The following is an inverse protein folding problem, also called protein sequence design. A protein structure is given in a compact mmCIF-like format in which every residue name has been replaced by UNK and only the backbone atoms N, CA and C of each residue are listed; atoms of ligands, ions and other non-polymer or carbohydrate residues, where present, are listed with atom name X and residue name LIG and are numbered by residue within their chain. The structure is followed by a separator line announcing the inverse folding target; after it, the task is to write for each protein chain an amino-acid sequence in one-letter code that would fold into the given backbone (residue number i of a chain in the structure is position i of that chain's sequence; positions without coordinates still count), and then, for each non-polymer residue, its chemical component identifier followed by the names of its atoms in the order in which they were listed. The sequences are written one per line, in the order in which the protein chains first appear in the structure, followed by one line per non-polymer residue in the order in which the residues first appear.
data_IF_344707465443
#
_entry.id   IF_344707465443
#
_cell.length_a   1.000
_cell.length_b   1.000
_cell.length_c   1.000
_cell.angle_alpha   90.00
_cell.angle_beta   90.00
_cell.angle_gamma   90.00
#
_symmetry.space_group_name_H-M   'P 1'
#
loop_
_entity.id
_entity.type
_entity.pdbx_description
1 polymer ?
#
# COMPACT_ATOMS: atom_id res chain seq x y z
N UNK A 1 13.83 1.84 72.09
CA UNK A 1 14.83 2.22 70.72
C UNK A 1 15.24 3.59 71.00
N UNK A 2 16.47 4.18 71.21
CA UNK A 2 16.58 6.30 70.70
C UNK A 2 17.02 5.64 69.34
N UNK A 3 16.71 6.38 68.56
CA UNK A 3 17.32 7.01 67.06
C UNK A 3 18.53 6.73 67.65
N UNK A 4 19.34 7.66 68.38
CA UNK A 4 20.98 7.62 68.49
C UNK A 4 21.75 6.20 68.36
N UNK A 5 20.01 5.35 69.27
CA UNK A 5 21.08 4.17 69.60
C UNK A 5 21.14 2.67 68.79
N UNK A 6 19.97 2.87 67.11
CA UNK A 6 20.02 2.66 66.00
C UNK A 6 20.88 2.99 65.30
N UNK A 7 21.85 4.19 65.15
CA UNK A 7 22.22 5.00 64.47
C UNK A 7 24.35 4.51 65.41
N UNK A 8 24.47 4.34 66.14
CA UNK A 8 25.76 3.77 66.71
C UNK A 8 25.60 2.03 66.15
N UNK A 9 24.77 1.31 66.32
CA UNK A 9 24.30 0.18 65.77
C UNK A 9 24.75 -0.01 64.63
N UNK A 10 24.72 0.85 63.44
CA UNK A 10 24.81 0.78 61.81
C UNK A 10 26.37 1.37 62.14
N UNK A 11 26.51 2.09 62.58
CA UNK A 11 28.26 2.74 62.67
C UNK A 11 29.44 1.06 63.37
N UNK A 12 28.90 0.69 64.03
CA UNK A 12 29.14 -1.05 64.87
C UNK A 12 29.63 -1.95 63.52
N UNK A 13 28.22 -1.97 63.27
CA UNK A 13 28.07 -3.47 62.25
C UNK A 13 29.15 -3.07 60.44
N UNK A 14 28.50 -1.12 60.12
CA UNK A 14 29.50 -0.98 59.47
C UNK A 14 30.64 -0.11 59.24
N UNK A 15 31.78 -0.59 59.14
CA UNK A 15 32.94 0.38 58.97
C UNK A 15 32.70 1.10 57.52
N UNK A 16 32.90 2.06 57.42
CA UNK A 16 32.30 3.23 56.41
C UNK A 16 33.82 3.83 55.93
N UNK A 17 34.94 2.77 56.24
CA UNK A 17 36.15 2.87 55.06
C UNK A 17 35.89 2.93 53.40
N UNK A 18 34.83 2.13 53.16
CA UNK A 18 34.50 1.85 51.54
C UNK A 18 32.86 2.77 51.46
N UNK A 19 33.14 4.16 52.05
CA UNK A 19 32.23 5.25 51.19
C UNK A 19 32.36 5.39 49.80
N UNK A 20 31.81 4.68 48.88
CA UNK A 20 31.78 4.99 47.26
C UNK A 20 31.42 5.89 47.05
N UNK A 21 31.88 7.12 46.64
CA UNK A 21 31.41 8.76 46.16
C UNK A 21 30.89 7.89 45.12
N UNK A 22 29.43 7.88 45.22
CA UNK A 22 28.51 8.11 43.91
C UNK A 22 28.76 9.53 43.47
N UNK A 23 29.43 9.34 42.57
CA UNK A 23 29.34 10.47 41.45
C UNK A 23 28.23 10.72 40.83
N UNK A 24 27.38 11.67 41.40
CA UNK A 24 25.97 11.65 40.38
C UNK A 24 26.80 11.83 39.18
N UNK A 25 26.56 11.19 38.04
CA UNK A 25 26.99 10.99 36.91
C UNK A 25 25.69 11.66 36.34
N UNK A 26 26.29 12.90 36.19
CA UNK A 26 25.18 14.34 35.64
C UNK A 26 25.43 13.52 34.11
N UNK A 27 24.20 13.08 34.30
CA UNK A 27 23.45 12.65 32.53
C UNK A 27 23.95 13.49 31.61
N UNK A 28 24.43 14.66 31.99
CA UNK A 28 25.32 15.58 30.67
C UNK A 28 26.34 14.55 30.19
N UNK A 29 26.27 13.46 30.38
CA UNK A 29 27.53 13.08 29.13
C UNK A 29 27.29 13.83 28.01
N UNK A 30 28.41 14.45 27.70
CA UNK A 30 28.24 15.10 26.52
C UNK A 30 28.53 14.05 25.44
N UNK A 31 27.69 13.96 24.91
CA UNK A 31 27.54 13.00 23.56
C UNK A 31 28.47 12.89 22.75
N UNK A 32 30.04 12.32 23.06
CA UNK A 32 30.97 12.41 21.86
C UNK A 32 30.63 12.07 20.83
N UNK A 33 29.56 12.58 19.79
CA UNK A 33 29.28 12.25 18.55
C UNK A 33 30.01 12.02 17.54
N UNK A 34 30.79 10.98 17.45
CA UNK A 34 31.34 10.68 16.19
C UNK A 34 31.01 10.91 14.62
N UNK A 35 31.28 11.59 14.11
CA UNK A 35 31.05 11.84 12.71
C UNK A 35 30.81 10.43 12.08
N UNK A 36 30.58 9.76 12.39
CA UNK A 36 30.01 8.51 11.82
C UNK A 36 28.79 8.26 12.36
N UNK A 37 28.19 8.91 14.01
CA UNK A 37 26.80 9.05 14.88
C UNK A 37 26.10 9.50 13.54
N UNK A 38 26.46 10.63 13.36
CA UNK A 38 25.97 11.76 12.65
C UNK A 38 25.37 11.49 11.04
N UNK A 39 26.34 10.38 10.49
CA UNK A 39 26.34 9.72 9.25
C UNK A 39 24.92 8.91 9.13
N UNK A 40 25.41 8.22 10.22
CA UNK A 40 24.28 7.15 10.37
C UNK A 40 22.77 7.95 10.77
N UNK A 41 22.76 9.02 11.68
CA UNK A 41 21.84 9.34 11.72
C UNK A 41 20.96 9.77 10.75
N UNK A 42 22.03 10.88 9.96
CA UNK A 42 21.44 11.22 8.29
C UNK A 42 20.95 10.16 7.45
N UNK A 43 21.80 8.88 7.66
CA UNK A 43 21.09 8.29 6.82
C UNK A 43 19.44 7.36 6.92
N UNK A 44 19.60 7.49 8.19
CA UNK A 44 18.20 6.72 9.12
C UNK A 44 17.03 8.07 8.80
N UNK A 45 17.50 9.73 8.58
CA UNK A 45 16.47 10.19 8.50
C UNK A 45 15.79 10.06 7.13
N UNK A 46 16.83 10.08 6.51
CA UNK A 46 16.53 10.01 4.69
C UNK A 46 15.87 8.70 4.85
N UNK A 47 16.33 7.43 4.93
CA UNK A 47 15.36 6.48 4.78
C UNK A 47 13.83 6.52 5.66
N UNK A 48 13.62 7.25 6.47
CA UNK A 48 12.17 7.40 7.02
C UNK A 48 11.69 8.40 6.34
N UNK A 49 12.46 9.13 5.35
CA UNK A 49 11.73 10.37 4.47
C UNK A 49 11.09 9.26 3.12
N UNK A 50 12.17 8.72 2.72
CA UNK A 50 12.20 7.84 1.59
C UNK A 50 10.68 6.88 1.94
N UNK A 51 11.00 6.27 2.89
CA UNK A 51 9.79 5.28 3.57
C UNK A 51 8.32 5.84 3.51
N UNK A 52 8.47 7.49 3.75
CA UNK A 52 6.90 7.91 4.16
C UNK A 52 6.69 8.10 2.61
N UNK A 53 7.31 9.01 2.04
CA UNK A 53 7.42 9.51 0.87
C UNK A 53 6.25 7.89 0.09
N UNK A 54 6.77 6.66 0.09
CA UNK A 54 6.10 5.71 -0.25
C UNK A 54 4.87 5.02 -0.07
N UNK A 55 5.09 5.47 1.30
CA UNK A 55 3.35 5.11 2.10
C UNK A 55 2.94 6.25 1.75
N UNK A 56 3.06 7.11 1.17
CA UNK A 56 1.97 8.41 1.14
C UNK A 56 1.80 8.16 -0.49
N UNK A 57 2.42 7.69 -0.83
CA UNK A 57 2.16 7.05 -2.88
C UNK A 57 1.14 6.28 -2.64
N UNK A 58 1.40 5.06 -1.80
CA UNK A 58 0.21 3.81 -1.90
C UNK A 58 -0.62 4.29 -1.51
N UNK A 59 -1.38 5.34 -0.32
CA UNK A 59 -1.96 5.23 0.32
C UNK A 59 -2.99 6.55 -0.20
N UNK A 60 -1.73 7.56 -1.30
CA UNK A 60 -3.15 8.64 -1.69
C UNK A 60 -3.74 8.23 -3.01
N UNK A 61 -4.98 8.39 -2.21
CA UNK A 61 -6.16 8.27 -3.46
C UNK A 61 -5.80 8.85 -4.67
N UNK A 62 -5.96 7.68 -5.75
CA UNK A 62 -5.18 8.45 -6.93
C UNK A 62 -6.81 8.83 -7.89
N UNK A 63 -6.89 10.07 -7.45
CA UNK A 63 -8.13 10.97 -7.73
C UNK A 63 -7.34 11.38 -9.27
N UNK A 64 -6.01 11.60 -9.81
CA UNK A 64 -6.01 12.06 -10.89
C UNK A 64 -5.59 10.95 -12.02
N UNK A 65 -5.54 9.56 -11.88
CA UNK A 65 -5.26 9.01 -12.67
C UNK A 65 -6.81 8.53 -13.53
N UNK A 66 -6.68 9.31 -15.01
CA UNK A 66 -7.81 9.48 -15.99
C UNK A 66 -7.88 8.19 -15.68
N UNK A 67 -8.86 7.32 -15.94
CA UNK A 67 -9.29 6.27 -16.21
C UNK A 67 -9.53 6.28 -17.99
N UNK A 68 -8.48 6.28 -18.72
CA UNK A 68 -8.63 6.09 -19.74
C UNK A 68 -9.50 4.64 -19.98
N UNK A 69 -10.91 4.73 -20.02
CA UNK A 69 -11.67 3.71 -20.98
C UNK A 69 -11.25 3.97 -22.41
N UNK A 70 -9.85 3.44 -22.56
CA UNK A 70 -10.01 2.63 -24.01
C UNK A 70 -11.24 2.22 -24.11
N UNK A 71 -12.58 2.60 -24.35
CA UNK A 71 -13.07 2.65 -26.08
C UNK A 71 -13.05 2.51 -27.20
N UNK A 72 -11.42 2.16 -26.93
CA UNK A 72 -11.20 1.39 -28.55
C UNK A 72 -12.55 0.15 -29.43
N UNK A 73 -13.22 1.57 -29.75
CA UNK A 73 -14.26 0.77 -30.27
C UNK A 73 -13.63 -0.26 -31.52
N UNK A 74 -12.78 -1.85 -30.95
CA UNK A 74 -11.45 -2.35 -31.86
C UNK A 74 -13.27 -2.90 -32.64
N UNK A 75 -13.50 -2.00 -34.12
CA UNK A 75 -13.91 -2.74 -35.20
C UNK A 75 -13.25 -4.07 -35.32
N UNK A 76 -14.11 -5.09 -35.35
CA UNK A 76 -13.90 -6.51 -35.40
C UNK A 76 -13.13 -6.99 -36.83
N UNK A 77 -12.34 -6.56 -37.19
CA UNK A 77 -11.90 -6.85 -38.32
C UNK A 77 -11.60 -8.34 -37.87
N UNK A 78 -11.67 -9.42 -38.49
CA UNK A 78 -11.42 -10.64 -38.47
C UNK A 78 -12.53 -11.13 -37.58
N UNK A 79 -13.76 -11.98 -38.74
CA UNK A 79 -14.78 -13.22 -38.53
C UNK A 79 -14.97 -13.39 -39.88
N UNK A 80 -15.08 -14.53 -40.01
CA UNK A 80 -14.75 -15.08 -41.19
C UNK A 80 -15.69 -14.44 -42.48
N UNK A 81 -15.85 -14.17 -43.79
CA UNK A 81 -16.98 -13.80 -44.33
C UNK A 81 -18.13 -14.62 -44.87
N UNK A 82 -18.09 -15.39 -45.18
CA UNK A 82 -19.08 -16.92 -45.29
C UNK A 82 -20.38 -16.70 -43.99
N UNK A 83 -20.17 -16.25 -42.98
CA UNK A 83 -21.01 -16.85 -41.81
C UNK A 83 -21.36 -15.75 -40.90
N UNK A 84 -20.96 -14.62 -41.50
CA UNK A 84 -21.34 -13.59 -40.68
C UNK A 84 -22.74 -13.01 -41.00
N UNK A 85 -23.56 -13.03 -39.92
CA UNK A 85 -25.21 -12.26 -40.11
C UNK A 85 -24.72 -11.03 -39.94
N UNK A 86 -25.66 -9.79 -40.59
CA UNK A 86 -25.50 -8.16 -40.80
C UNK A 86 -25.53 -7.17 -39.99
N UNK A 87 -25.07 -6.37 -39.28
CA UNK A 87 -25.31 -5.70 -38.34
C UNK A 87 -26.82 -5.53 -37.63
N UNK A 88 -27.85 -5.53 -38.22
CA UNK A 88 -29.12 -5.95 -37.58
C UNK A 88 -29.29 -6.87 -37.25
N UNK A 89 -28.95 -8.14 -37.56
CA UNK A 89 -29.12 -9.46 -37.38
C UNK A 89 -28.31 -10.14 -36.25
N UNK A 90 -27.26 -9.35 -36.05
CA UNK A 90 -26.03 -9.49 -35.22
C UNK A 90 -26.29 -8.52 -33.67
N UNK A 91 -27.48 -7.67 -33.67
CA UNK A 91 -27.96 -6.93 -32.88
C UNK A 91 -29.55 -7.45 -32.57
N UNK A 92 -30.04 -7.68 -33.72
CA UNK A 92 -31.63 -7.90 -33.08
C UNK A 92 -31.97 -8.94 -33.65
N UNK A 93 -30.69 -10.13 -33.72
CA UNK A 93 -31.68 -11.52 -34.78
C UNK A 93 -32.32 -11.47 -35.15
N UNK A 94 -33.36 -12.91 -35.16
CA UNK A 94 -34.47 -12.94 -36.17
C UNK A 94 -35.53 -11.65 -35.86
N UNK A 95 -35.45 -10.62 -34.94
CA UNK A 95 -36.36 -9.61 -34.89
C UNK A 95 -35.66 -8.65 -35.90
N UNK A 96 -34.92 -8.22 -36.61
CA UNK A 96 -34.16 -7.22 -37.18
C UNK A 96 -35.12 -7.07 -38.71
N UNK A 97 -35.30 -5.67 -38.28
CA UNK A 97 -36.29 -5.34 -39.27
C UNK A 97 -36.07 -4.51 -40.46
N UNK A 98 -34.73 -4.08 -40.17
CA UNK A 98 -33.69 -3.37 -41.69
C UNK A 98 -33.02 -4.01 -42.23
N UNK A 99 -33.10 -5.52 -42.38
CA UNK A 99 -32.12 -5.84 -43.08
C UNK A 99 -31.83 -6.01 -44.90
N UNK A 100 -30.57 -5.88 -45.06
CA UNK A 100 -30.18 -5.22 -46.63
C UNK A 100 -29.49 -6.06 -47.28
N UNK A 101 -29.89 -6.69 -48.26
CA UNK A 101 -29.21 -7.39 -49.02
C UNK A 101 -27.44 -7.27 -49.54
N UNK A 102 -26.96 -8.20 -49.32
CA UNK A 102 -26.78 -9.04 -49.36
C UNK A 102 -26.12 -10.09 -47.96
N UNK A 103 -27.56 -10.76 -47.24
CA UNK A 103 -27.31 -11.26 -45.57
C UNK A 103 -27.46 -12.83 -46.01
N UNK A 104 -26.86 -13.49 -45.23
CA UNK A 104 -27.20 -14.73 -44.79
C UNK A 104 -27.57 -15.74 -43.49
N UNK A 105 -28.47 -14.31 -43.22
CA UNK A 105 -29.20 -14.87 -42.11
C UNK A 105 -30.53 -15.91 -42.42
N UNK A 106 -30.24 -17.24 -42.02
CA UNK A 106 -31.36 -17.68 -42.44
C UNK A 106 -32.43 -18.43 -41.31
N UNK A 107 -33.40 -17.62 -40.95
CA UNK A 107 -34.40 -18.27 -40.10
C UNK A 107 -34.97 -19.45 -40.27
N UNK A 108 -34.97 -20.34 -39.07
CA UNK A 108 -35.04 -21.92 -39.05
C UNK A 108 -36.58 -21.87 -38.52
N UNK A 109 -37.58 -21.83 -39.32
CA UNK A 109 -38.82 -21.96 -38.54
C UNK A 109 -39.39 -23.35 -38.19
N UNK A 110 -39.08 -23.45 -36.73
CA UNK A 110 -39.20 -24.78 -36.14
C UNK A 110 -40.78 -24.76 -35.83
N UNK A 111 -41.26 -25.43 -37.16
CA UNK A 111 -43.04 -25.55 -36.91
C UNK A 111 -43.28 -25.89 -35.90
N UNK A 112 -43.73 -25.19 -34.74
CA UNK A 112 -44.71 -25.94 -33.74
C UNK A 112 -46.48 -26.78 -34.06
N UNK A 113 -45.96 -27.82 -34.83
CA UNK A 113 -46.63 -28.74 -34.48
C UNK A 113 -47.59 -29.10 -33.08
N UNK A 114 -48.72 -28.75 -32.98
CA UNK A 114 -49.56 -29.07 -31.87
C UNK A 114 -49.55 -29.03 -30.06
#
# INVERSE_FOLDING_TARGET
MNLAEMADKIISVYNPTDISIVNKQDHSQAVSCSWEDNSRLSSIEANIGSLTQKIHKLYAPNYNKPRYRNRSRSHPTSRNPTNRLCWYHYRSGAKAQKCISPCSFKELKVNQEN
#
